data_IF_238271484218
#
_entry.id   IF_238271484218
#
_cell.length_a   1.000
_cell.length_b   1.000
_cell.length_c   1.000
_cell.angle_alpha   90.00
_cell.angle_beta   90.00
_cell.angle_gamma   90.00
#
_symmetry.space_group_name_H-M   'P 1'
#
loop_
_entity.id
_entity.type
_entity.pdbx_description
1 polymer ?
#
# COMPACT_ATOMS: atom_id res chain seq x y z
N UNK A 1 22.58 -10.80 -28.91
CA UNK A 1 21.24 -11.64 -28.40
C UNK A 1 20.24 -11.33 -27.62
N UNK A 2 18.98 -11.13 -28.46
CA UNK A 2 18.08 -10.34 -27.27
C UNK A 2 17.39 -10.80 -26.03
N UNK A 3 17.49 -9.61 -25.40
CA UNK A 3 17.17 -10.40 -23.85
C UNK A 3 15.39 -10.16 -23.99
N UNK A 4 14.79 -10.98 -23.77
CA UNK A 4 13.42 -10.91 -23.71
C UNK A 4 13.21 -10.34 -22.31
N UNK A 5 12.50 -8.80 -22.48
CA UNK A 5 11.92 -8.17 -21.30
C UNK A 5 10.64 -8.75 -21.23
N UNK A 6 10.09 -9.48 -19.87
CA UNK A 6 8.95 -9.92 -19.89
C UNK A 6 8.36 -8.37 -18.99
N UNK A 7 7.24 -9.08 -19.10
CA UNK A 7 5.67 -7.95 -18.91
C UNK A 7 6.35 -6.96 -17.44
N UNK A 8 6.52 -8.07 -16.30
CA UNK A 8 7.04 -7.65 -14.86
C UNK A 8 8.13 -7.02 -15.51
N UNK A 9 9.48 -6.99 -16.30
CA UNK A 9 10.46 -6.38 -16.88
C UNK A 9 10.12 -4.82 -16.95
N UNK A 10 8.75 -4.78 -18.11
CA UNK A 10 8.67 -3.52 -18.34
C UNK A 10 8.01 -3.05 -17.27
N UNK A 11 7.37 -3.79 -16.32
CA UNK A 11 6.49 -2.80 -15.31
C UNK A 11 7.55 -2.32 -14.30
N UNK A 12 8.42 -3.00 -14.40
CA UNK A 12 9.66 -2.78 -13.03
C UNK A 12 10.11 -1.17 -14.01
N UNK A 13 10.63 -1.40 -14.96
CA UNK A 13 11.42 -0.43 -15.52
C UNK A 13 10.23 0.55 -16.06
N UNK A 14 9.06 0.89 -15.79
CA UNK A 14 8.16 1.82 -16.17
C UNK A 14 8.05 2.81 -14.21
N UNK A 15 8.43 1.96 -13.62
CA UNK A 15 8.37 1.91 -12.40
C UNK A 15 9.31 3.10 -11.76
N UNK A 16 10.42 2.40 -12.06
CA UNK A 16 11.82 3.34 -12.06
C UNK A 16 11.37 4.88 -12.50
N UNK A 17 11.13 4.97 -13.76
CA UNK A 17 11.00 6.41 -14.60
C UNK A 17 9.98 7.29 -13.71
N UNK A 18 8.35 6.37 -13.28
CA UNK A 18 7.34 7.12 -12.66
C UNK A 18 7.99 7.98 -11.13
N UNK A 19 8.87 7.65 -10.41
CA UNK A 19 9.92 7.78 -9.15
C UNK A 19 11.64 8.49 -9.65
N UNK A 20 11.55 8.87 -10.92
CA UNK A 20 12.91 8.88 -11.28
C UNK A 20 12.85 10.65 -10.36
N UNK A 21 14.05 10.90 -9.66
CA UNK A 21 14.34 11.74 -8.61
C UNK A 21 14.31 13.30 -9.23
N UNK A 22 13.61 13.99 -8.62
CA UNK A 22 13.33 15.44 -9.57
C UNK A 22 14.66 16.62 -9.48
N UNK A 23 15.00 15.88 -8.45
CA UNK A 23 16.83 17.20 -8.93
C UNK A 23 17.91 16.75 -9.90
N UNK A 24 16.93 14.94 -10.45
CA UNK A 24 18.07 14.52 -11.41
C UNK A 24 18.45 14.63 -13.02
N UNK A 25 18.53 14.86 -13.92
CA UNK A 25 18.23 14.92 -15.66
C UNK A 25 17.94 13.14 -15.64
N UNK A 26 16.74 13.08 -16.32
CA UNK A 26 16.77 11.96 -16.69
C UNK A 26 17.50 11.28 -18.23
N UNK A 27 18.12 10.59 -18.60
CA UNK A 27 18.80 10.48 -19.61
C UNK A 27 19.10 9.14 -20.03
N UNK A 28 18.80 8.42 -21.12
CA UNK A 28 18.75 7.05 -21.82
C UNK A 28 20.30 6.35 -20.88
N UNK A 29 21.28 7.20 -21.26
CA UNK A 29 22.60 6.23 -20.22
C UNK A 29 22.29 6.27 -18.68
N UNK A 30 21.48 6.95 -18.08
CA UNK A 30 21.54 7.11 -16.63
C UNK A 30 20.29 5.91 -16.76
N UNK A 31 19.32 5.56 -17.41
CA UNK A 31 18.21 4.94 -16.91
C UNK A 31 18.90 3.58 -17.45
N UNK A 32 19.78 3.06 -18.46
CA UNK A 32 20.49 2.22 -18.58
C UNK A 32 21.80 1.95 -17.09
N UNK A 33 22.18 2.29 -17.15
CA UNK A 33 22.92 2.20 -15.61
C UNK A 33 21.65 1.76 -14.56
N UNK A 34 20.70 2.91 -14.26
CA UNK A 34 19.83 2.24 -13.05
C UNK A 34 18.93 1.14 -13.05
N UNK A 35 18.84 0.50 -14.48
CA UNK A 35 18.43 -0.54 -14.72
C UNK A 35 19.66 -1.72 -14.42
N UNK A 36 21.10 -1.60 -14.27
CA UNK A 36 21.67 -2.20 -14.26
C UNK A 36 22.31 -2.61 -13.20
N UNK A 37 21.85 -1.19 -11.79
CA UNK A 37 21.83 -1.40 -10.74
C UNK A 37 20.56 -1.66 -9.75
N UNK A 38 19.31 -1.13 -10.28
CA UNK A 38 18.32 -1.80 -9.23
C UNK A 38 17.60 -2.66 -9.59
N UNK A 39 17.52 -3.71 -10.96
CA UNK A 39 17.01 -4.77 -11.61
C UNK A 39 18.08 -5.87 -11.67
N UNK A 40 19.62 -5.38 -12.19
CA UNK A 40 20.18 -6.79 -11.71
C UNK A 40 20.58 -7.44 -13.06
N UNK A 41 20.48 -6.49 -14.24
CA UNK A 41 19.77 -6.91 -16.07
C UNK A 41 21.31 -6.64 -16.48
N UNK A 42 22.48 -7.61 -16.25
CA UNK A 42 23.85 -7.53 -16.76
C UNK A 42 23.89 -8.06 -18.29
N UNK A 43 24.37 -8.15 -19.20
CA UNK A 43 24.42 -6.29 -19.80
C UNK A 43 22.90 -5.49 -19.58
N UNK A 44 23.17 -4.28 -19.22
CA UNK A 44 21.50 -3.98 -19.76
C UNK A 44 21.03 -4.14 -20.72
N UNK A 45 19.57 -3.84 -20.80
CA UNK A 45 18.91 -3.76 -22.45
C UNK A 45 19.33 -2.50 -22.91
N UNK A 46 19.96 -2.42 -24.32
CA UNK A 46 20.02 -1.34 -24.69
C UNK A 46 18.85 -0.58 -25.04
N UNK A 47 18.95 0.83 -25.16
CA UNK A 47 18.41 1.64 -25.81
C UNK A 47 17.04 1.28 -26.99
N UNK A 48 17.30 0.96 -28.08
CA UNK A 48 17.06 0.29 -29.18
C UNK A 48 15.93 -0.68 -28.71
N UNK A 49 16.10 -1.61 -27.73
CA UNK A 49 15.72 -2.26 -27.21
C UNK A 49 14.14 -2.31 -26.42
N UNK A 50 14.51 -1.08 -25.40
CA UNK A 50 13.53 -0.29 -24.23
C UNK A 50 12.46 0.63 -25.23
N UNK A 51 13.19 1.31 -25.90
CA UNK A 51 12.21 2.12 -27.38
C UNK A 51 10.97 1.25 -27.99
N UNK A 52 11.31 0.00 -28.14
CA UNK A 52 10.29 -0.58 -28.88
C UNK A 52 9.19 -0.88 -27.55
N UNK A 53 8.95 -1.10 -26.42
CA UNK A 53 8.10 -1.67 -25.49
C UNK A 53 7.69 0.20 -25.44
N UNK A 54 6.36 -0.22 -25.96
CA UNK A 54 5.64 1.63 -26.03
C UNK A 54 4.97 1.96 -24.73
N UNK A 55 5.17 1.25 -23.14
CA UNK A 55 4.53 1.36 -22.11
C UNK A 55 6.55 2.29 -21.81
N UNK A 56 7.66 1.78 -21.90
CA UNK A 56 8.53 2.51 -21.40
C UNK A 56 8.35 3.44 -22.06
N UNK A 57 8.32 3.48 -23.23
CA UNK A 57 8.80 4.79 -24.28
C UNK A 57 7.80 6.21 -23.97
N UNK A 58 6.12 5.62 -23.56
CA UNK A 58 5.40 6.81 -22.54
C UNK A 58 6.06 7.35 -21.37
N UNK A 59 6.44 6.51 -20.51
CA UNK A 59 7.11 6.93 -19.14
C UNK A 59 8.01 7.69 -19.23
N UNK A 60 8.89 7.81 -20.10
CA UNK A 60 10.37 8.09 -20.55
C UNK A 60 10.02 9.27 -20.81
N UNK A 61 9.06 9.27 -22.37
CA UNK A 61 8.89 10.58 -22.79
C UNK A 61 7.70 12.12 -21.44
N UNK A 62 7.47 11.09 -20.99
CA UNK A 62 6.57 12.02 -20.04
C UNK A 62 7.48 12.56 -18.85
N UNK A 63 8.38 11.32 -17.99
CA UNK A 63 9.23 11.71 -17.03
C UNK A 63 10.23 12.68 -17.79
N UNK A 64 10.56 13.35 -19.28
CA UNK A 64 11.16 13.99 -20.08
C UNK A 64 10.42 15.11 -20.03
N UNK A 65 9.07 15.32 -20.17
CA UNK A 65 8.68 16.66 -19.89
C UNK A 65 8.43 17.01 -18.71
N UNK A 66 8.53 16.01 -17.42
CA UNK A 66 8.72 16.31 -16.05
C UNK A 66 10.34 17.14 -15.72
N UNK A 67 10.04 18.27 -15.94
CA UNK A 67 11.12 19.25 -14.81
C UNK A 67 9.93 19.85 -14.37
N UNK A 68 8.80 20.39 -15.64
CA UNK A 68 7.60 21.54 -15.20
C UNK A 68 6.63 20.60 -14.32
N UNK A 69 6.90 19.25 -14.32
CA UNK A 69 5.57 18.90 -13.56
C UNK A 69 6.02 17.73 -12.13
N UNK A 70 7.61 18.29 -12.03
CA UNK A 70 8.28 17.71 -10.40
C UNK A 70 7.32 18.50 -9.59
N UNK A 71 6.46 19.42 -9.50
CA UNK A 71 6.06 19.85 -8.28
C UNK A 71 5.27 19.19 -7.85
N UNK A 72 4.13 18.48 -9.05
CA UNK A 72 3.26 17.76 -8.33
C UNK A 72 3.14 16.39 -8.00
N UNK A 73 4.19 15.69 -8.21
CA UNK A 73 4.48 13.99 -8.01
C UNK A 73 5.48 13.46 -7.02
N UNK A 74 5.92 14.64 -6.33
CA UNK A 74 6.88 14.21 -5.29
C UNK A 74 6.43 13.73 -4.14
N UNK A 75 5.04 12.86 -4.28
CA UNK A 75 4.61 12.46 -2.91
C UNK A 75 4.79 10.64 -2.56
N UNK A 76 4.92 10.13 -3.76
CA UNK A 76 4.63 8.39 -3.96
C UNK A 76 5.33 7.31 -3.98
N UNK A 77 6.59 7.18 -4.43
CA UNK A 77 7.02 6.06 -4.03
C UNK A 77 8.83 6.40 -4.13
N UNK A 78 9.36 5.27 -2.86
CA UNK A 78 10.46 4.47 -3.21
C UNK A 78 10.24 3.43 -2.57
N UNK A 79 10.84 2.49 -3.01
CA UNK A 79 11.28 0.86 -2.76
C UNK A 79 11.17 0.59 -0.91
N UNK A 80 10.34 -0.17 -0.66
CA UNK A 80 9.83 0.28 0.79
C UNK A 80 11.13 -0.63 1.99
N UNK A 81 11.44 0.02 2.75
CA UNK A 81 12.88 -0.44 3.65
C UNK A 81 12.59 -1.47 4.27
N UNK A 82 12.96 -2.84 4.66
CA UNK A 82 13.17 -3.71 6.13
C UNK A 82 12.17 -3.62 6.67
N UNK A 83 12.11 -2.14 7.56
CA UNK A 83 11.27 -1.26 8.15
C UNK A 83 10.00 -1.64 7.80
N UNK A 84 9.47 -1.39 6.80
CA UNK A 84 8.27 -1.26 5.76
C UNK A 84 7.90 -2.83 5.42
N UNK A 85 8.83 -3.43 5.26
CA UNK A 85 8.04 -5.01 5.69
C UNK A 85 8.06 -5.68 7.18
N UNK A 86 8.29 -5.26 8.18
CA UNK A 86 8.00 -5.42 9.14
C UNK A 86 6.41 -4.28 9.43
N UNK A 87 6.67 -3.39 9.12
CA UNK A 87 5.10 -2.38 9.15
C UNK A 87 4.29 -3.12 8.09
N UNK A 88 4.31 -3.79 7.04
CA UNK A 88 3.28 -4.38 6.13
C UNK A 88 2.74 -5.21 6.99
N UNK A 89 3.48 -6.25 7.50
CA UNK A 89 3.55 -7.49 8.27
C UNK A 89 2.58 -7.18 9.61
N UNK A 90 3.49 -6.09 10.40
CA UNK A 90 2.14 -6.01 11.24
C UNK A 90 0.88 -5.20 10.55
N UNK A 91 1.02 -4.63 10.02
CA UNK A 91 -0.75 -3.53 9.21
C UNK A 91 -1.47 -4.62 8.76
N UNK A 92 -0.96 -6.10 8.80
CA UNK A 92 -1.81 -7.16 8.06
C UNK A 92 -1.83 -7.92 9.20
N UNK A 93 -1.75 -8.22 10.67
CA UNK A 93 -2.12 -8.63 11.88
C UNK A 93 -2.73 -7.78 12.16
N UNK A 94 -2.67 -6.53 12.02
CA UNK A 94 -3.71 -5.06 13.13
C UNK A 94 -5.13 -5.40 11.92
N UNK A 95 -4.97 -5.48 10.89
CA UNK A 95 -6.26 -5.59 10.01
C UNK A 95 -6.82 -6.82 10.19
N UNK A 96 -6.52 -7.85 10.39
CA UNK A 96 -7.20 -8.90 10.80
C UNK A 96 -7.43 -8.98 12.43
N UNK A 97 -6.36 -8.10 12.76
CA UNK A 97 -7.24 -8.15 14.26
C UNK A 97 -8.67 -7.32 14.10
N UNK A 98 -8.30 -6.06 13.71
CA UNK A 98 -9.35 -4.94 13.98
C UNK A 98 -10.72 -6.05 13.06
N UNK A 99 -10.49 -6.83 11.67
CA UNK A 99 -11.70 -6.96 11.00
C UNK A 99 -12.36 -8.03 11.90
N UNK A 100 -11.47 -9.18 12.77
CA UNK A 100 -12.10 -9.95 13.99
C UNK A 100 -12.95 -9.01 15.42
N UNK A 101 -12.35 -7.78 15.55
CA UNK A 101 -12.95 -7.37 16.42
C UNK A 101 -14.39 -6.75 16.21
N UNK A 102 -13.97 -5.98 15.11
CA UNK A 102 -15.38 -5.34 14.36
C UNK A 102 -16.59 -6.33 14.56
N UNK A 103 -16.42 -8.17 13.68
CA UNK A 103 -16.82 -8.97 13.67
C UNK A 103 -17.83 -9.19 15.35
N UNK A 104 -16.89 -9.63 16.24
CA UNK A 104 -17.60 -9.78 17.59
C UNK A 104 -18.16 -8.53 18.45
N UNK A 105 -17.49 -7.28 17.78
CA UNK A 105 -18.36 -5.89 18.38
C UNK A 105 -20.11 -6.08 17.60
N UNK A 106 -19.86 -6.13 16.26
CA UNK A 106 -21.06 -6.71 15.73
C UNK A 106 -22.17 -7.64 16.36
N UNK A 107 -21.11 -8.95 16.58
CA UNK A 107 -22.47 -9.75 17.00
C UNK A 107 -22.66 -9.44 18.69
N UNK A 108 -21.83 -8.63 19.25
CA UNK A 108 -22.00 -7.87 20.41
C UNK A 108 -23.74 -6.89 20.54
N UNK A 109 -23.56 -6.41 19.46
CA UNK A 109 -24.24 -4.96 19.29
C UNK A 109 -25.92 -5.91 19.15
N UNK A 110 -25.56 -6.80 18.18
CA UNK A 110 -26.88 -7.81 17.90
C UNK A 110 -27.47 -8.33 19.15
N UNK A 111 -26.50 -8.85 19.70
CA UNK A 111 -27.02 -9.27 21.00
C UNK A 111 -27.47 -8.31 21.90
N UNK A 112 -26.96 -7.06 22.17
CA UNK A 112 -27.50 -5.83 22.97
C UNK A 112 -28.58 -5.65 22.73
N UNK A 113 -29.38 -5.24 21.20
CA UNK A 113 -30.11 -5.28 20.45
C UNK A 113 -31.91 -6.27 20.72
N UNK A 114 -31.36 -7.66 21.05
CA UNK A 114 -32.20 -8.90 21.33
C UNK A 114 -32.32 -8.34 23.14
N UNK A 115 -31.35 -8.45 23.96
CA UNK A 115 -31.54 -7.70 25.33
C UNK A 115 -32.04 -6.57 25.76
N UNK A 116 -32.49 -5.65 24.57
CA UNK A 116 -32.76 -4.61 25.37
C UNK A 116 -34.52 -4.48 25.01
N UNK A 117 -34.57 -5.41 23.78
CA UNK A 117 -36.35 -5.95 22.94
C UNK A 117 -36.64 -6.54 24.48
N UNK A 118 -35.99 -7.42 24.86
CA UNK A 118 -36.59 -8.44 25.81
C UNK A 118 -36.64 -7.68 27.09
N UNK A 119 -35.94 -6.61 27.67
CA UNK A 119 -35.93 -5.59 28.76
C UNK A 119 -37.18 -5.34 28.75
N UNK A 120 -37.24 -4.48 27.57
CA UNK A 120 -38.51 -3.88 27.53
C UNK A 120 -39.89 -4.68 27.33
N UNK A 121 -39.92 -5.90 26.83
CA UNK A 121 -41.18 -6.89 26.94
C UNK A 121 -41.36 -7.17 28.11
N UNK A 122 -40.49 -7.59 28.96
CA UNK A 122 -40.38 -7.97 30.58
C UNK A 122 -40.12 -6.40 31.26
N UNK A 123 -40.72 -5.27 31.01
CA UNK A 123 -40.73 -4.35 31.93
C UNK A 123 -39.38 -4.27 32.72
N UNK A 124 -38.48 -4.33 32.10
CA UNK A 124 -37.15 -3.90 32.69
C UNK A 124 -36.74 -2.21 31.92
N UNK A 125 -36.52 -0.97 33.30
CA UNK A 125 -36.03 -0.08 32.29
C UNK A 125 -34.60 -0.13 32.14
N UNK A 126 -34.40 0.91 31.38
CA UNK A 126 -32.64 1.41 30.68
C UNK A 126 -32.08 1.68 32.04
N UNK A 127 -32.60 2.44 33.32
CA UNK A 127 -32.15 2.70 34.22
C UNK A 127 -31.67 1.22 35.23
N UNK A 128 -32.20 0.18 34.90
CA UNK A 128 -31.98 -0.76 35.74
C UNK A 128 -30.85 -1.87 35.16
N UNK A 129 -30.91 -1.51 33.70
CA UNK A 129 -29.72 -2.06 32.85
C UNK A 129 -28.36 -1.82 33.20
N UNK A 130 -28.61 -0.13 33.50
CA UNK A 130 -27.06 0.67 33.41
C UNK A 130 -26.96 0.66 35.15
N UNK A 131 -27.71 -0.06 35.90
CA UNK A 131 -26.88 -0.59 37.09
C UNK A 131 -25.93 -1.06 37.17
N UNK A 132 -24.47 0.01 38.39
CA UNK A 132 -23.61 0.05 38.35
C UNK A 132 -23.46 -1.98 38.95
N UNK A 133 -22.44 -3.00 38.30
CA UNK A 133 -22.61 -4.10 39.16
C UNK A 133 -21.54 -3.64 40.33
N UNK A 134 -21.87 -4.52 41.43
CA UNK A 134 -21.45 -4.29 42.85
C UNK A 134 -20.13 -4.78 42.56
N UNK A 135 -19.34 -3.66 43.21
CA UNK A 135 -17.81 -3.95 43.00
C UNK A 135 -17.34 -5.48 43.99
N UNK A 136 -17.11 -6.51 43.69
CA UNK A 136 -16.57 -7.26 44.74
C UNK A 136 -15.48 -6.76 44.93
N UNK A 137 -15.14 -6.51 46.41
CA UNK A 137 -14.03 -6.26 47.06
C UNK A 137 -13.27 -7.48 47.27
N UNK A 138 -12.24 -7.30 45.81
CA UNK A 138 -11.15 -8.13 46.05
C UNK A 138 -10.16 -8.04 47.30
N UNK A 139 -10.36 -9.19 48.14
CA UNK A 139 -9.25 -9.02 49.62
C UNK A 139 -8.33 -10.08 48.50
#
# INVERSE_FOLDING_TARGET
MAQHLTDQNVQDIVEILDYWSPNEKLTWERLCKAIEVQLELIPAPTRQTLQKFARIKNAYDLGKKSPTALKILKSKQQKLPASLKIAQARIESLEAKNARLEKENAMLLEQFVVWQYNAYKYGLSIANLNEPMNKKSSD
#
